data_IF_026271934729
#
_entry.id   IF_026271934729
#
_cell.length_a   1.000
_cell.length_b   1.000
_cell.length_c   1.000
_cell.angle_alpha   90.00
_cell.angle_beta   90.00
_cell.angle_gamma   90.00
#
_symmetry.space_group_name_H-M   'P 1'
#
loop_
_entity.id
_entity.type
_entity.pdbx_description
1 polymer ?
#
# COMPACT_ATOMS: atom_id res chain seq x y z
N UNK A 1 -5.75 -5.49 -8.63
CA UNK A 1 -4.32 -4.65 -9.08
C UNK A 1 -3.44 -5.68 -7.94
N UNK A 2 -2.31 -5.30 -9.03
CA UNK A 2 -1.03 -5.85 -7.75
C UNK A 2 -0.65 -4.20 -7.26
N UNK A 3 0.62 -4.72 -6.01
CA UNK A 3 0.74 -3.29 -5.48
C UNK A 3 1.87 -2.42 -6.75
N UNK A 4 2.28 -3.22 -7.04
CA UNK A 4 3.17 -2.57 -8.50
C UNK A 4 2.28 -1.34 -9.49
N UNK A 5 1.01 -1.66 -9.79
CA UNK A 5 0.29 -1.57 -10.54
C UNK A 5 -0.63 -0.32 -9.79
N UNK A 6 -0.50 -0.30 -8.25
CA UNK A 6 -1.05 0.46 -7.46
C UNK A 6 0.28 2.00 -7.12
N UNK A 7 1.03 1.48 -7.71
CA UNK A 7 2.16 2.65 -7.33
C UNK A 7 1.98 3.19 -8.64
N UNK A 8 2.20 2.92 -9.47
CA UNK A 8 2.38 2.94 -10.96
C UNK A 8 1.11 4.20 -11.24
N UNK A 9 -0.07 3.67 -10.95
CA UNK A 9 -1.25 4.53 -11.03
C UNK A 9 -0.94 6.14 -10.66
N UNK A 10 -0.56 5.80 -9.08
CA UNK A 10 -0.45 6.40 -8.49
C UNK A 10 0.57 7.84 -8.94
N UNK A 11 1.55 7.31 -9.29
CA UNK A 11 2.76 8.20 -9.89
C UNK A 11 2.03 8.91 -11.04
N UNK A 12 1.00 8.34 -12.03
CA UNK A 12 0.88 8.77 -12.85
C UNK A 12 -0.85 9.79 -12.52
N UNK A 13 -0.99 10.24 -11.63
CA UNK A 13 -2.05 10.43 -10.51
C UNK A 13 -1.29 11.88 -10.36
N UNK A 14 -0.33 12.13 -9.48
CA UNK A 14 0.61 12.87 -9.22
C UNK A 14 0.99 13.60 -10.32
N UNK A 15 1.49 13.08 -11.34
CA UNK A 15 1.69 13.65 -12.33
C UNK A 15 0.68 14.21 -13.43
N UNK A 16 -0.07 13.83 -13.54
CA UNK A 16 -1.60 14.40 -13.96
C UNK A 16 -2.57 15.79 -13.39
N UNK A 17 -1.74 15.99 -11.85
CA UNK A 17 -2.26 16.96 -11.05
C UNK A 17 -1.84 17.77 -11.03
N UNK A 18 -0.62 17.69 -11.50
CA UNK A 18 0.72 19.21 -11.72
C UNK A 18 -0.06 19.30 -12.97
N UNK A 19 -0.34 19.22 -13.62
CA UNK A 19 -1.26 19.59 -14.95
C UNK A 19 -1.92 20.97 -14.95
N UNK A 20 -1.89 22.42 -15.45
CA UNK A 20 -2.42 23.34 -15.12
C UNK A 20 -3.69 23.46 -15.95
N UNK A 21 -4.16 22.34 -16.48
CA UNK A 21 -5.59 21.99 -17.91
C UNK A 21 -6.43 21.08 -17.05
N UNK A 22 -6.78 20.64 -15.58
CA UNK A 22 -7.31 20.18 -15.18
C UNK A 22 -8.52 21.01 -15.06
N UNK A 23 -9.45 20.54 -15.28
CA UNK A 23 -11.06 21.26 -14.24
C UNK A 23 -11.02 20.87 -12.75
N UNK A 24 -11.64 21.38 -12.13
CA UNK A 24 -11.75 21.20 -10.70
C UNK A 24 -12.49 20.14 -10.34
N UNK A 25 -13.55 19.76 -11.10
CA UNK A 25 -14.11 18.20 -11.07
C UNK A 25 -13.16 17.07 -11.40
N UNK A 26 -12.06 16.48 -12.49
CA UNK A 26 -11.19 16.12 -12.85
C UNK A 26 -10.15 16.19 -11.96
N UNK A 27 -9.35 17.38 -10.87
CA UNK A 27 -8.65 17.18 -10.19
C UNK A 27 -9.10 16.66 -8.47
N UNK A 28 -10.68 16.92 -8.76
CA UNK A 28 -11.06 15.87 -7.40
C UNK A 28 -11.22 14.33 -7.41
N UNK A 29 -12.11 14.26 -8.95
CA UNK A 29 -11.68 12.50 -9.22
C UNK A 29 -10.59 12.17 -8.93
N UNK A 30 -9.23 12.87 -9.89
CA UNK A 30 -8.01 12.15 -9.47
C UNK A 30 -8.04 11.86 -8.17
N UNK A 31 -7.86 13.37 -7.37
CA UNK A 31 -7.26 12.78 -6.05
C UNK A 31 -8.46 11.74 -5.10
N UNK A 32 -9.47 11.69 -5.90
CA UNK A 32 -10.59 10.58 -4.51
C UNK A 32 -9.83 9.29 -5.10
N UNK A 33 -9.49 8.92 -6.15
CA UNK A 33 -8.90 7.48 -7.27
C UNK A 33 -7.59 7.56 -6.81
N UNK A 34 -6.52 8.48 -6.21
CA UNK A 34 -5.12 8.18 -5.76
C UNK A 34 -5.31 7.96 -3.83
N UNK A 35 -6.39 8.74 -3.16
CA UNK A 35 -6.87 8.61 -1.96
C UNK A 35 -7.51 6.69 -1.67
N UNK A 36 -7.87 6.01 -2.47
CA UNK A 36 -8.36 4.88 -2.44
C UNK A 36 -7.15 4.18 -3.05
N UNK A 37 -6.36 3.91 -3.75
CA UNK A 37 -4.80 3.33 -4.10
C UNK A 37 -4.01 3.55 -3.05
N UNK A 38 -3.51 4.87 -2.47
CA UNK A 38 -2.51 4.77 -1.61
C UNK A 38 -3.42 3.93 -0.25
N UNK A 39 -4.63 3.83 0.15
CA UNK A 39 -5.04 3.27 1.27
C UNK A 39 -4.65 1.78 0.71
N UNK A 40 -5.33 0.80 -0.36
CA UNK A 40 -4.76 -1.04 -0.84
C UNK A 40 -3.86 -0.71 -1.03
N UNK A 41 -2.57 0.41 -0.98
CA UNK A 41 -1.31 0.16 -1.23
C UNK A 41 -0.89 0.25 0.30
N UNK A 42 -1.15 0.46 1.00
CA UNK A 42 -0.39 0.69 2.57
C UNK A 42 -1.36 -0.25 3.25
N UNK A 43 -2.30 -1.12 3.19
CA UNK A 43 -2.82 -2.35 3.11
C UNK A 43 -2.00 -3.25 2.72
N UNK A 44 -1.53 -3.69 1.69
CA UNK A 44 -0.91 -4.29 1.05
C UNK A 44 0.67 -4.29 1.87
N UNK A 45 1.03 -3.41 1.98
CA UNK A 45 2.54 -3.12 2.56
C UNK A 45 2.72 -3.54 3.83
N UNK A 46 1.17 -3.21 4.75
CA UNK A 46 0.95 -3.87 6.30
C UNK A 46 1.28 -5.65 6.41
N UNK A 47 0.62 -5.89 5.24
CA UNK A 47 0.82 -7.32 5.38
C UNK A 47 2.02 -8.12 4.78
N UNK A 48 2.53 -7.51 3.66
CA UNK A 48 3.81 -8.00 3.48
C UNK A 48 4.64 -7.69 4.82
N UNK A 49 4.76 -6.65 5.45
CA UNK A 49 5.37 -6.60 6.95
C UNK A 49 5.06 -7.83 8.09
N UNK A 50 3.82 -7.72 8.45
CA UNK A 50 3.63 -8.48 9.68
C UNK A 50 3.96 -10.51 9.10
N UNK A 51 4.17 -10.49 7.33
CA UNK A 51 4.61 -11.33 7.15
C UNK A 51 6.07 -11.76 7.39
N UNK A 52 6.49 -11.00 7.29
CA UNK A 52 8.24 -10.93 7.08
C UNK A 52 8.66 -11.00 8.75
N UNK A 53 7.51 -10.30 9.92
CA UNK A 53 7.67 -10.20 11.07
C UNK A 53 7.82 -11.63 11.83
N UNK A 54 6.93 -12.34 11.39
CA UNK A 54 6.38 -13.70 11.60
C UNK A 54 7.65 -14.96 11.31
N UNK A 55 7.93 -14.42 10.24
CA UNK A 55 9.00 -15.04 9.51
C UNK A 55 10.36 -14.77 10.40
N UNK A 56 10.78 -14.14 10.75
CA UNK A 56 11.76 -13.66 11.27
C UNK A 56 11.83 -14.29 12.76
N UNK A 57 10.63 -14.16 13.33
CA UNK A 57 10.38 -14.68 14.66
C UNK A 57 10.38 -16.23 15.14
N UNK A 58 9.91 -16.87 13.79
CA UNK A 58 10.25 -18.28 13.34
C UNK A 58 11.46 -18.37 13.16
N UNK A 59 12.60 -17.76 12.57
CA UNK A 59 13.81 -17.68 12.40
C UNK A 59 14.64 -18.10 13.44
N UNK A 60 14.03 -17.25 14.34
CA UNK A 60 14.65 -16.59 15.73
C UNK A 60 14.67 -18.05 16.74
N UNK A 61 13.48 -18.65 16.27
CA UNK A 61 12.97 -19.77 17.37
C UNK A 61 12.58 -19.53 18.67
N UNK A 62 11.79 -18.48 18.80
CA UNK A 62 11.20 -17.68 19.40
C UNK A 62 9.23 -18.21 19.56
N UNK A 63 9.38 -19.18 18.72
CA UNK A 63 8.10 -20.10 18.77
C UNK A 63 7.95 -21.79 19.28
N UNK A 64 9.26 -21.86 19.51
CA UNK A 64 9.05 -23.26 20.49
C UNK A 64 8.81 -22.93 22.01
N UNK A 65 7.72 -22.34 22.45
CA UNK A 65 7.84 -22.40 23.88
C UNK A 65 6.16 -21.39 24.59
N UNK A 66 5.09 -21.88 23.82
CA UNK A 66 4.01 -21.77 23.81
C UNK A 66 3.36 -23.25 23.72
N UNK A 67 3.66 -24.38 24.29
CA UNK A 67 2.79 -25.63 24.20
C UNK A 67 3.41 -26.36 25.45
N UNK A 68 3.58 -25.93 26.65
CA UNK A 68 3.56 -26.88 27.47
C UNK A 68 2.89 -25.96 29.14
N UNK A 69 2.07 -26.83 29.17
CA UNK A 69 1.63 -25.83 30.54
C UNK A 69 -0.17 -26.43 30.41
#
# INVERSE_FOLDING_TARGET
MSFEQDLERLEEIAAALDRADLTLDQSLALFEEGIQRLRTASEALAKAEGRVTTLVEKADGALEERDAG
#
